data_IF_850404190984
#
_entry.id   IF_850404190984
#
_cell.length_a   1.000
_cell.length_b   1.000
_cell.length_c   1.000
_cell.angle_alpha   90.00
_cell.angle_beta   90.00
_cell.angle_gamma   90.00
#
_symmetry.space_group_name_H-M   'P 1'
#
loop_
_entity.id
_entity.type
_entity.pdbx_description
1 polymer ?
#
# COMPACT_ATOMS: atom_id res chain seq x y z
N UNK A 1 -24.06 29.16 22.56
CA UNK A 1 -23.00 29.08 21.15
C UNK A 1 -23.36 27.90 20.10
N UNK A 2 -23.70 28.30 19.06
CA UNK A 2 -24.35 27.75 17.95
C UNK A 2 -23.29 26.93 17.64
N UNK A 3 -22.73 25.59 17.57
CA UNK A 3 -21.89 24.81 16.74
C UNK A 3 -22.23 24.81 15.58
N UNK A 4 -21.99 25.54 14.18
CA UNK A 4 -22.65 25.14 13.27
C UNK A 4 -21.44 23.49 12.83
N UNK A 5 -22.10 22.67 12.71
CA UNK A 5 -21.61 21.62 12.35
C UNK A 5 -21.91 22.30 10.43
N UNK A 6 -20.62 22.24 9.82
CA UNK A 6 -20.59 22.15 8.67
C UNK A 6 -20.60 20.79 7.70
N UNK A 7 -21.57 20.39 7.58
CA UNK A 7 -21.54 19.39 6.48
C UNK A 7 -20.14 18.51 5.74
N UNK A 8 -19.59 18.40 6.64
CA UNK A 8 -18.27 17.13 6.21
C UNK A 8 -18.15 16.97 4.13
N UNK A 9 -17.41 18.25 3.97
CA UNK A 9 -17.08 18.30 2.48
C UNK A 9 -16.69 16.92 1.72
N UNK A 10 -17.86 16.87 0.99
CA UNK A 10 -17.75 15.24 0.50
C UNK A 10 -16.64 15.36 -0.59
N UNK A 11 -15.82 14.21 -0.01
CA UNK A 11 -14.30 14.28 -0.49
C UNK A 11 -14.78 13.57 -2.09
N UNK A 12 -14.24 14.28 -3.00
CA UNK A 12 -14.26 13.24 -4.21
C UNK A 12 -13.70 12.28 -4.38
N UNK A 13 -14.43 10.70 -4.08
CA UNK A 13 -13.42 9.50 -4.25
C UNK A 13 -13.00 9.04 -5.56
N UNK A 14 -11.75 8.56 -6.30
CA UNK A 14 -11.67 8.36 -7.64
C UNK A 14 -11.04 7.05 -7.21
N UNK A 15 -12.28 5.91 -8.05
CA UNK A 15 -11.66 4.55 -8.02
C UNK A 15 -11.11 4.06 -9.68
N UNK A 16 -10.28 3.96 -10.05
CA UNK A 16 -10.48 3.60 -11.23
C UNK A 16 -11.17 2.25 -12.00
N UNK A 17 -11.41 2.45 -13.08
CA UNK A 17 -12.41 1.72 -13.34
C UNK A 17 -11.84 -0.09 -14.04
N UNK A 18 -10.87 -0.09 -14.38
CA UNK A 18 -9.58 -1.41 -13.96
C UNK A 18 -9.19 -1.45 -12.61
N UNK A 19 -9.40 -1.23 -11.60
CA UNK A 19 -9.03 -1.47 -10.44
C UNK A 19 -7.94 -3.00 -10.30
N UNK A 20 -9.05 -3.90 -11.04
CA UNK A 20 -9.00 -5.27 -10.25
C UNK A 20 -7.55 -5.59 -11.31
N UNK A 21 -7.40 -5.23 -12.41
CA UNK A 21 -5.90 -5.05 -13.57
C UNK A 21 -5.20 -4.62 -13.11
N UNK A 22 -5.06 -3.23 -12.35
CA UNK A 22 -4.05 -2.52 -11.77
C UNK A 22 -3.42 -3.34 -10.33
N UNK A 23 -4.72 -3.78 -9.47
CA UNK A 23 -3.72 -4.19 -8.26
C UNK A 23 -3.19 -5.85 -8.83
N UNK A 24 -3.91 -6.73 -9.35
CA UNK A 24 -3.36 -7.62 -10.36
C UNK A 24 -2.05 -7.35 -10.72
N UNK A 25 -1.52 -6.17 -11.41
CA UNK A 25 -0.41 -6.13 -12.66
C UNK A 25 0.75 -5.80 -11.45
N UNK A 26 0.15 -4.51 -9.86
CA UNK A 26 1.09 -4.37 -9.36
C UNK A 26 1.27 -5.29 -8.52
N UNK A 27 0.74 -6.73 -8.20
CA UNK A 27 0.96 -7.50 -7.17
C UNK A 27 1.96 -8.41 -8.10
N UNK A 28 1.64 -9.04 -9.22
CA UNK A 28 2.48 -9.66 -9.73
C UNK A 28 3.84 -8.66 -10.22
N UNK A 29 4.01 -7.77 -10.61
CA UNK A 29 4.93 -6.65 -10.07
C UNK A 29 6.41 -6.98 -9.35
N UNK A 30 5.53 -6.63 -8.17
CA UNK A 30 6.28 -6.65 -6.81
C UNK A 30 6.69 -8.46 -6.50
N UNK A 31 5.96 -9.27 -6.82
CA UNK A 31 6.32 -10.66 -6.31
C UNK A 31 7.53 -10.67 -7.42
N UNK A 32 7.89 -11.12 -8.69
CA UNK A 32 8.46 -10.85 -9.83
C UNK A 32 9.75 -9.67 -9.33
N UNK A 33 9.35 -8.61 -8.89
CA UNK A 33 10.66 -8.28 -8.41
C UNK A 33 11.35 -8.61 -7.15
N UNK A 34 10.55 -9.18 -6.35
CA UNK A 34 11.34 -10.29 -5.21
C UNK A 34 11.77 -11.46 -5.33
N UNK A 35 11.02 -11.92 -6.66
CA UNK A 35 11.72 -13.43 -6.99
C UNK A 35 13.25 -12.64 -7.57
N UNK A 36 13.20 -11.93 -8.53
CA UNK A 36 14.46 -11.64 -8.97
C UNK A 36 14.93 -10.73 -7.91
N UNK A 37 14.90 -10.31 -7.03
CA UNK A 37 16.07 -9.77 -5.72
C UNK A 37 16.18 -11.28 -5.22
N UNK A 38 15.44 -11.91 -4.78
CA UNK A 38 16.10 -13.39 -3.73
C UNK A 38 16.95 -13.86 -4.58
N UNK A 39 16.60 -14.55 -5.94
CA UNK A 39 17.42 -15.25 -7.08
C UNK A 39 18.67 -14.69 -7.17
N UNK A 40 18.79 -12.92 -8.06
CA UNK A 40 20.09 -12.06 -7.69
C UNK A 40 21.11 -12.21 -6.34
N UNK A 41 20.41 -12.16 -5.40
CA UNK A 41 20.88 -11.88 -3.81
C UNK A 41 21.31 -13.66 -3.43
N UNK A 42 21.03 -14.20 -4.00
CA UNK A 42 21.67 -15.88 -3.84
C UNK A 42 23.11 -15.85 -5.03
N UNK A 43 22.72 -15.04 -5.97
CA UNK A 43 24.48 -15.64 -6.84
C UNK A 43 25.26 -14.32 -6.50
N UNK A 44 24.93 -13.17 -5.61
CA UNK A 44 25.83 -12.01 -5.53
C UNK A 44 26.56 -12.07 -4.06
N UNK A 45 25.27 -12.99 -2.96
CA UNK A 45 26.08 -12.90 -1.05
C UNK A 45 25.65 -14.52 -0.85
N UNK A 46 25.63 -15.49 -1.71
CA UNK A 46 25.59 -17.00 -1.40
C UNK A 46 24.68 -16.92 -0.18
N UNK A 47 23.65 -16.61 -0.25
CA UNK A 47 22.19 -16.59 0.40
C UNK A 47 21.54 -17.84 -0.13
N UNK A 48 21.32 -18.76 0.71
CA UNK A 48 20.20 -19.65 0.02
C UNK A 48 19.21 -19.55 -0.91
N UNK A 49 19.64 -20.85 -2.21
CA UNK A 49 18.81 -20.34 -3.35
C UNK A 49 16.73 -20.40 -2.56
N UNK A 50 15.72 -19.45 -3.07
CA UNK A 50 14.43 -19.82 -2.87
C UNK A 50 13.69 -20.86 -3.13
N UNK A 51 13.73 -21.63 -2.17
CA UNK A 51 12.83 -23.05 -2.18
C UNK A 51 11.55 -22.38 -3.05
N UNK A 52 10.82 -23.28 -3.81
CA UNK A 52 9.48 -23.23 -4.75
C UNK A 52 8.60 -22.88 -3.49
N UNK A 53 8.52 -23.51 -2.10
CA UNK A 53 7.79 -23.01 -0.91
C UNK A 53 7.70 -21.55 -0.50
N UNK A 54 9.27 -20.92 -0.58
CA UNK A 54 9.45 -19.67 -0.08
C UNK A 54 9.05 -19.06 -1.32
N UNK A 55 9.20 -18.80 -2.30
CA UNK A 55 8.43 -18.32 -3.69
C UNK A 55 6.76 -18.38 -3.20
N UNK A 56 6.07 -19.28 -2.86
CA UNK A 56 4.62 -19.18 -2.49
C UNK A 56 4.66 -18.65 -1.31
N UNK A 57 5.49 -18.84 -0.17
CA UNK A 57 5.21 -17.90 0.94
C UNK A 57 5.54 -16.35 0.81
N UNK A 58 6.36 -16.46 -0.29
CA UNK A 58 6.56 -14.46 -0.41
C UNK A 58 4.78 -13.78 -1.29
N UNK A 59 4.86 -15.14 -2.61
CA UNK A 59 3.77 -14.26 -3.21
C UNK A 59 2.51 -14.57 -2.44
N UNK A 60 2.09 -15.27 -1.55
CA UNK A 60 1.01 -15.30 -0.14
C UNK A 60 0.70 -13.70 0.32
N UNK A 61 2.12 -13.82 0.97
CA UNK A 61 2.43 -12.42 1.45
C UNK A 61 2.28 -11.32 1.22
N UNK A 62 2.48 -11.10 -0.56
CA UNK A 62 2.35 -9.85 -1.52
C UNK A 62 1.23 -9.73 -1.57
N UNK A 63 0.08 -10.84 -2.03
CA UNK A 63 -1.13 -10.95 -1.96
C UNK A 63 -1.76 -10.69 -0.66
N UNK A 64 -1.61 -10.92 0.05
CA UNK A 64 -2.57 -10.38 1.51
C UNK A 64 -2.60 -9.34 1.87
N UNK A 65 -0.60 -8.52 1.78
CA UNK A 65 -0.53 -7.39 2.04
C UNK A 65 -1.27 -6.47 0.96
N UNK A 66 -1.00 -6.84 0.02
CA UNK A 66 -2.21 -6.13 -1.14
C UNK A 66 -3.14 -5.76 -1.17
N UNK A 67 -4.29 -6.99 -0.17
CA UNK A 67 -5.36 -7.15 -0.59
C UNK A 67 -5.76 -6.11 1.08
N UNK A 68 -4.93 -6.13 1.96
CA UNK A 68 -4.77 -5.30 2.93
C UNK A 68 -5.14 -3.80 2.64
N UNK A 69 -3.91 -3.51 2.28
CA UNK A 69 -3.33 -2.41 1.71
C UNK A 69 -4.64 -1.60 0.27
N UNK A 70 -5.33 -2.61 0.12
CA UNK A 70 -6.43 -2.19 -0.72
C UNK A 70 -8.01 -1.58 0.14
N UNK A 71 -7.92 -2.94 1.16
CA UNK A 71 -9.45 -2.75 2.29
C UNK A 71 -8.85 -1.45 3.10
N UNK A 72 -7.58 -0.95 2.99
CA UNK A 72 -7.33 -0.18 3.82
C UNK A 72 -7.59 1.51 3.04
N UNK A 73 -7.75 1.64 2.00
CA UNK A 73 -7.34 2.91 0.96
C UNK A 73 -8.77 3.04 0.63
N UNK A 74 -9.73 2.01 0.73
CA UNK A 74 -11.61 2.02 0.80
C UNK A 74 -12.13 2.56 1.96
N UNK A 75 -11.33 2.41 3.13
CA UNK A 75 -11.61 2.94 4.27
C UNK A 75 -11.05 4.62 4.52
N UNK A 76 -9.66 4.73 4.01
CA UNK A 76 -9.16 6.29 4.29
C UNK A 76 -8.04 5.76 2.75
N UNK A 77 -8.35 6.80 1.72
CA UNK A 77 -8.28 7.02 0.40
C UNK A 77 -7.07 7.89 0.27
N UNK A 78 -5.98 7.67 -0.46
CA UNK A 78 -5.08 8.92 -0.54
C UNK A 78 -5.56 10.19 -0.38
N UNK A 79 -4.62 10.80 0.42
CA UNK A 79 -5.01 12.78 0.45
C UNK A 79 -4.43 12.74 -1.27
N UNK A 80 -5.02 14.01 -1.43
CA UNK A 80 -4.59 14.62 -2.85
C UNK A 80 -3.40 15.41 -2.37
N UNK A 81 -3.19 16.17 -1.39
CA UNK A 81 -1.70 16.73 -0.61
C UNK A 81 -1.40 16.23 0.20
N UNK A 82 0.74 16.57 0.27
CA UNK A 82 0.91 15.67 1.25
C UNK A 82 1.02 16.37 2.48
N UNK A 83 0.85 16.08 3.74
CA UNK A 83 0.45 16.81 4.65
C UNK A 83 0.16 15.64 5.91
N UNK A 84 0.40 15.99 7.16
CA UNK A 84 -0.13 15.08 8.34
C UNK A 84 -0.61 13.54 8.22
N UNK A 85 -1.76 14.19 7.41
CA UNK A 85 -2.96 13.06 7.16
C UNK A 85 -2.18 11.53 6.58
N UNK A 86 -1.19 12.11 5.47
CA UNK A 86 -0.69 11.03 4.58
C UNK A 86 0.65 10.22 5.80
N UNK A 87 1.23 10.97 6.78
CA UNK A 87 2.20 10.88 7.50
C UNK A 87 1.22 9.44 8.43
N UNK A 88 0.30 9.90 9.31
CA UNK A 88 -0.81 8.67 9.81
C UNK A 88 -1.43 7.82 8.67
N UNK A 89 -1.94 8.06 7.67
CA UNK A 89 -2.48 7.44 7.28
C UNK A 89 -1.60 5.97 6.76
N UNK A 90 0.14 6.15 6.85
CA UNK A 90 1.23 4.99 6.06
C UNK A 90 1.41 4.61 7.79
N UNK A 91 1.35 5.27 8.69
CA UNK A 91 1.36 4.75 10.42
C UNK A 91 0.03 3.89 10.62
N UNK A 92 -0.52 4.07 10.40
CA UNK A 92 -2.20 3.44 10.76
C UNK A 92 -2.12 2.15 9.89
N UNK A 93 -1.59 2.23 8.40
CA UNK A 93 -1.56 1.28 7.86
C UNK A 93 -1.05 0.59 7.73
N UNK A 94 0.45 0.79 8.06
CA UNK A 94 1.91 -0.06 8.57
C UNK A 94 1.88 -0.98 9.86
N UNK A 95 0.95 -0.33 11.11
CA UNK A 95 1.28 -1.01 11.92
C UNK A 95 0.26 -2.64 11.97
N UNK A 96 -1.19 -2.79 11.55
CA UNK A 96 -1.92 -3.95 11.39
C UNK A 96 -1.14 -4.69 10.73
N UNK A 97 -0.66 -4.49 9.13
CA UNK A 97 -0.12 -4.88 8.34
C UNK A 97 1.85 -5.49 8.44
N UNK A 98 2.31 -4.68 9.79
CA UNK A 98 3.62 -5.37 10.49
C UNK A 98 3.24 -6.05 11.41
N UNK A 99 2.19 -6.55 12.05
CA UNK A 99 1.74 -6.71 12.84
C UNK A 99 1.08 -8.68 12.50
N UNK A 100 0.32 -8.20 11.32
CA UNK A 100 0.17 -9.43 10.08
C UNK A 100 1.07 -10.14 9.36
N UNK A 101 2.05 -9.27 9.12
CA UNK A 101 3.44 -10.11 8.34
C UNK A 101 4.42 -10.64 9.55
N UNK A 102 4.30 -10.32 10.44
CA UNK A 102 5.02 -11.04 11.97
C UNK A 102 4.27 -12.59 11.84
N UNK A 103 3.22 -12.20 12.23
CA UNK A 103 2.34 -13.24 12.38
C UNK A 103 2.34 -14.44 11.70
N UNK A 104 2.45 -13.97 10.32
CA UNK A 104 2.19 -14.87 8.64
C UNK A 104 3.85 -15.48 8.86
N UNK A 105 4.61 -14.93 9.29
CA UNK A 105 6.49 -15.42 9.43
C UNK A 105 6.79 -16.23 10.21
N UNK A 106 6.19 -16.20 11.61
CA UNK A 106 5.75 -16.90 12.57
C UNK A 106 5.49 -18.12 12.54
N UNK A 107 3.83 -18.04 12.12
CA UNK A 107 3.13 -19.43 11.56
C UNK A 107 3.76 -20.15 10.57
N UNK A 108 3.85 -19.22 9.83
CA UNK A 108 4.94 -20.39 8.23
C UNK A 108 6.12 -20.82 8.43
N UNK A 109 7.08 -20.39 9.56
CA UNK A 109 8.32 -21.14 10.00
C UNK A 109 9.45 -20.26 9.08
N UNK A 110 8.87 -19.11 7.93
CA UNK A 110 9.63 -18.93 7.27
C UNK A 110 10.66 -17.97 7.80
N UNK A 111 11.90 -18.31 7.25
CA UNK A 111 13.23 -17.27 7.28
C UNK A 111 13.02 -15.91 6.28
N UNK A 112 12.01 -15.91 5.20
CA UNK A 112 12.12 -14.73 4.89
C UNK A 112 11.36 -13.77 5.08
N UNK A 113 12.06 -12.22 4.70
CA UNK A 113 11.71 -11.21 5.75
C UNK A 113 10.04 -10.79 5.43
N UNK A 114 8.77 -11.71 5.61
CA UNK A 114 7.48 -11.68 5.25
C UNK A 114 6.79 -10.73 6.31
N UNK A 115 7.48 -10.43 7.28
CA UNK A 115 6.90 -8.78 7.89
C UNK A 115 7.08 -7.99 7.39
N UNK A 116 8.18 -7.85 6.28
CA UNK A 116 8.41 -6.40 5.82
C UNK A 116 7.67 -6.49 4.38
N UNK A 117 7.61 -7.55 3.90
CA UNK A 117 7.23 -7.83 2.50
C UNK A 117 5.70 -7.23 2.63
N UNK A 118 4.75 -8.03 3.40
CA UNK A 118 3.25 -7.84 3.46
C UNK A 118 3.12 -6.23 3.61
N UNK A 119 3.53 -5.59 4.55
CA UNK A 119 3.69 -3.83 5.17
C UNK A 119 3.73 -3.56 3.75
N UNK A 120 4.85 -3.56 2.58
CA UNK A 120 5.53 -3.05 1.54
C UNK A 120 4.35 -3.50 0.71
N UNK A 121 3.61 -4.16 0.36
CA UNK A 121 2.88 -4.76 -0.72
C UNK A 121 1.24 -3.88 0.01
N UNK A 122 1.02 -4.10 1.09
CA UNK A 122 0.05 -2.84 1.63
C UNK A 122 -0.23 -1.41 1.64
N UNK A 123 1.11 -0.97 1.52
CA UNK A 123 1.72 0.17 1.82
C UNK A 123 1.21 0.79 -0.21
N UNK A 124 1.96 -0.46 -1.06
CA UNK A 124 1.74 0.19 -2.74
C UNK A 124 0.67 -0.19 -2.77
N UNK A 125 0.10 -0.93 -2.70
CA UNK A 125 -1.31 -1.44 -2.95
C UNK A 125 -2.40 0.08 -2.45
N UNK A 126 -2.46 0.35 -1.67
CA UNK A 126 -3.10 1.36 -0.67
C UNK A 126 -3.41 2.77 -1.57
N UNK A 127 -2.49 2.69 -2.53
CA UNK A 127 -2.15 4.18 -3.44
C UNK A 127 -3.06 4.28 -4.98
N UNK A 128 -3.71 2.83 -5.01
CA UNK A 128 -4.25 2.48 -5.51
C UNK A 128 -5.90 3.47 -6.08
N UNK A 129 -6.66 3.96 -4.61
CA UNK A 129 -7.52 4.26 -4.67
C UNK A 129 -7.24 5.76 -3.61
N UNK A 130 -7.61 6.78 -4.49
CA UNK A 130 -7.39 8.41 -4.69
C UNK A 130 -8.46 9.17 -4.10
N UNK A 131 -8.10 10.51 -3.45
CA UNK A 131 -9.00 11.75 -3.18
C UNK A 131 -8.35 12.64 -3.96
N UNK A 132 -9.78 12.99 -4.87
CA UNK A 132 -9.43 14.23 -5.95
C UNK A 132 -9.33 15.23 -5.12
N UNK A 133 -8.63 16.65 -5.56
CA UNK A 133 -8.60 17.84 -5.56
C UNK A 133 -10.35 18.55 -5.43
N UNK A 134 -10.47 18.92 -4.53
CA UNK A 134 -11.51 20.14 -4.49
C UNK A 134 -11.29 20.99 -6.13
N UNK A 135 -12.14 21.25 -6.58
CA UNK A 135 -12.08 22.36 -7.66
C UNK A 135 -12.57 23.69 -7.51
N UNK A 136 -11.20 24.44 -7.09
CA UNK A 136 -11.10 25.71 -6.51
C UNK A 136 -9.76 25.73 -5.96
N UNK A 137 -8.86 24.83 -5.86
CA UNK A 137 -7.60 24.55 -5.07
C UNK A 137 -6.47 25.21 -6.41
N UNK A 138 -6.99 25.69 -7.76
CA UNK A 138 -6.23 25.65 -9.10
C UNK A 138 -6.66 27.48 -9.30
N UNK A 139 -7.25 28.33 -8.33
CA UNK A 139 -7.63 29.91 -9.26
C UNK A 139 -6.07 30.19 -8.75
N UNK A 140 -5.04 30.35 -9.92
CA UNK A 140 -3.54 30.97 -9.64
C UNK A 140 -4.23 32.62 -9.12
N UNK A 141 -3.29 32.65 -8.06
CA UNK A 141 -3.64 34.18 -7.43
C UNK A 141 -3.81 35.49 -8.10
N UNK A 142 -5.08 35.34 -8.55
CA UNK A 142 -5.48 36.66 -9.05
C UNK A 142 -4.37 37.56 -9.18
N UNK A 143 -3.62 38.22 -10.21
CA UNK A 143 -2.85 39.28 -10.54
C UNK A 143 -3.00 40.33 -9.82
N UNK A 144 -2.63 40.55 -8.59
CA UNK A 144 -2.98 42.07 -7.80
C UNK A 144 -2.02 43.14 -8.49
N UNK A 145 -2.42 44.24 -9.54
CA UNK A 145 -2.65 45.37 -9.79
C UNK A 145 -0.84 45.34 -10.53
#
# INVERSE_FOLDING_TARGET
>A
MNKNFEPLKKSNIYVPPNLTLRLLRLLVGISAFLFLFYAVGHYLTGWPFPTPLDLLRIATAVMLGGLLGLVFSRFWPLPPKPGLERIFRIFFMLLPALLFGYALQVFSGANQALSIILPLSAWLSSGLIVRLPEEGQNSPAKSAK
#
